data_IF_364094193879
#
_entry.id   IF_364094193879
#
_cell.length_a   1.000
_cell.length_b   1.000
_cell.length_c   1.000
_cell.angle_alpha   90.00
_cell.angle_beta   90.00
_cell.angle_gamma   90.00
#
_symmetry.space_group_name_H-M   'P 1'
#
loop_
_entity.id
_entity.type
_entity.pdbx_description
1 polymer ?
#
# COMPACT_ATOMS: atom_id res chain seq x y z
N UNK A 1 -9.50 18.45 -14.43
CA UNK A 1 -10.17 17.58 -13.37
C UNK A 1 -9.98 17.86 -12.08
N UNK A 2 -10.49 17.98 -10.45
CA UNK A 2 -9.95 17.38 -9.18
C UNK A 2 -9.27 15.86 -9.71
N UNK A 3 -8.19 15.80 -9.00
CA UNK A 3 -7.36 14.57 -8.79
C UNK A 3 -6.94 13.62 -9.69
N UNK A 4 -6.66 14.67 -11.46
CA UNK A 4 -6.24 14.31 -12.30
C UNK A 4 -4.73 13.72 -12.26
N UNK A 5 -4.58 12.69 -12.41
CA UNK A 5 -3.12 11.34 -12.87
C UNK A 5 -2.11 11.41 -13.95
N UNK A 6 -3.28 12.51 -14.70
CA UNK A 6 -2.53 12.08 -16.38
C UNK A 6 -0.98 12.88 -16.41
N UNK A 7 -0.16 11.85 -16.98
CA UNK A 7 1.44 12.43 -17.18
C UNK A 7 2.12 11.93 -15.75
N UNK A 8 1.55 11.22 -14.93
CA UNK A 8 2.13 10.96 -13.38
C UNK A 8 2.53 8.99 -13.85
N UNK A 9 3.22 8.88 -13.40
CA UNK A 9 4.20 7.30 -13.40
C UNK A 9 3.72 6.93 -11.73
N UNK A 10 3.67 6.07 -11.65
CA UNK A 10 3.37 5.39 -10.26
C UNK A 10 4.25 3.79 -10.40
N UNK A 11 4.52 3.10 -9.22
CA UNK A 11 4.44 1.83 -8.40
C UNK A 11 3.71 1.28 -7.90
N UNK A 12 2.86 0.44 -7.99
CA UNK A 12 1.97 -0.19 -6.93
C UNK A 12 2.49 -1.86 -6.58
N UNK A 13 2.82 -2.29 -5.26
CA UNK A 13 3.00 -3.31 -4.96
C UNK A 13 2.00 -4.20 -4.10
N UNK A 14 2.05 -5.53 -4.41
CA UNK A 14 0.80 -6.46 -4.39
C UNK A 14 -0.20 -5.75 -5.13
N UNK A 15 0.36 -5.72 -6.60
CA UNK A 15 -0.92 -5.17 -7.33
C UNK A 15 -1.48 -5.85 -7.79
N UNK A 16 -1.49 -7.57 -7.91
CA UNK A 16 -2.50 -8.62 -8.25
C UNK A 16 -3.43 -9.02 -7.40
N UNK A 17 -3.34 -8.49 -6.19
CA UNK A 17 -4.06 -9.11 -4.98
C UNK A 17 -5.09 -8.27 -4.30
N UNK A 18 -5.95 -8.09 -3.80
CA UNK A 18 -7.01 -7.63 -2.92
C UNK A 18 -7.35 -6.07 -3.57
N UNK A 19 -6.35 -4.96 -2.57
CA UNK A 19 -6.26 -4.06 -2.42
C UNK A 19 -5.74 -3.61 -3.61
N UNK A 20 -4.82 -3.90 -3.66
CA UNK A 20 -3.71 -3.92 -4.72
C UNK A 20 -4.38 -3.85 -5.93
N UNK A 21 -5.35 -4.57 -6.01
CA UNK A 21 -5.87 -4.41 -7.66
C UNK A 21 -6.98 -3.12 -8.06
N UNK A 22 -7.53 -2.83 -6.64
CA UNK A 22 -8.52 -1.63 -6.64
C UNK A 22 -7.43 -0.27 -6.57
N UNK A 23 -6.30 -0.17 -5.73
CA UNK A 23 -5.79 0.64 -6.04
C UNK A 23 -5.14 1.20 -7.37
N UNK A 24 -4.57 -0.08 -7.96
CA UNK A 24 -3.84 0.10 -9.49
C UNK A 24 -4.77 0.89 -10.79
N UNK A 25 -6.33 0.05 -10.52
CA UNK A 25 -7.33 0.79 -11.40
C UNK A 25 -7.96 1.71 -11.24
N UNK A 26 -7.90 2.36 -9.85
CA UNK A 26 -8.29 3.66 -9.29
C UNK A 26 -7.36 4.68 -9.99
N UNK A 27 -5.77 4.67 -9.74
CA UNK A 27 -5.10 5.17 -10.41
C UNK A 27 -4.90 5.47 -11.97
N UNK A 28 -4.80 4.14 -12.48
CA UNK A 28 -5.06 4.16 -14.11
C UNK A 28 -6.31 4.55 -14.47
N UNK A 29 -6.96 4.54 -13.99
CA UNK A 29 -8.77 5.36 -14.08
C UNK A 29 -8.72 6.91 -13.86
N UNK A 30 -7.48 7.65 -13.85
CA UNK A 30 -7.12 8.78 -13.30
C UNK A 30 -6.08 9.14 -13.96
N UNK A 31 -5.61 8.34 -14.98
CA UNK A 31 -4.46 8.81 -16.02
C UNK A 31 -3.18 8.90 -15.85
N UNK A 32 -2.77 7.74 -14.42
CA UNK A 32 -1.41 7.43 -14.51
C UNK A 32 -0.77 6.33 -15.03
N UNK A 33 0.19 6.33 -15.54
CA UNK A 33 0.76 5.30 -15.86
C UNK A 33 1.48 4.67 -15.06
N UNK A 34 1.42 2.76 -15.18
CA UNK A 34 1.56 2.24 -13.63
C UNK A 34 2.86 0.76 -14.23
N UNK A 35 3.80 0.84 -13.07
CA UNK A 35 4.27 -0.29 -12.97
C UNK A 35 3.21 -0.91 -11.66
N UNK A 36 2.81 -2.12 -12.29
CA UNK A 36 2.28 -3.35 -11.26
C UNK A 36 3.21 -4.37 -10.91
N UNK A 37 3.05 -4.89 -9.70
CA UNK A 37 4.63 -5.78 -8.74
C UNK A 37 4.01 -6.31 -8.03
N UNK A 38 4.08 -7.58 -8.10
CA UNK A 38 3.86 -8.80 -7.11
C UNK A 38 4.55 -10.02 -7.58
N UNK A 39 4.47 -10.62 -6.58
CA UNK A 39 5.17 -12.36 -6.78
C UNK A 39 4.82 -13.43 -7.73
N UNK A 40 3.64 -13.63 -8.36
CA UNK A 40 2.80 -14.50 -9.13
C UNK A 40 2.74 -13.60 -10.43
N UNK A 41 3.80 -13.94 -11.25
CA UNK A 41 3.84 -13.35 -12.32
C UNK A 41 2.73 -13.30 -13.55
N UNK A 42 2.07 -14.84 -13.20
CA UNK A 42 0.89 -14.83 -14.33
C UNK A 42 -0.27 -14.06 -14.54
N UNK A 43 -0.69 -14.31 -13.12
CA UNK A 43 -1.66 -13.13 -12.37
C UNK A 43 -1.63 -11.65 -12.68
N UNK A 44 -0.41 -11.10 -12.36
CA UNK A 44 0.24 -9.84 -12.83
C UNK A 44 0.17 -9.78 -14.23
N UNK A 45 0.37 -10.57 -14.98
CA UNK A 45 0.33 -10.28 -16.24
C UNK A 45 -0.98 -10.31 -16.88
N UNK A 46 -2.05 -10.96 -16.62
CA UNK A 46 -3.57 -10.82 -16.44
C UNK A 46 -4.07 -9.26 -16.12
N UNK A 47 -3.61 -9.38 -14.76
CA UNK A 47 -4.11 -8.07 -14.43
C UNK A 47 -3.21 -7.03 -14.85
N UNK A 48 -2.33 -6.66 -15.54
CA UNK A 48 -1.79 -5.74 -16.48
C UNK A 48 -2.44 -5.45 -17.67
N UNK A 49 -2.77 -6.50 -18.07
CA UNK A 49 -3.82 -6.53 -19.72
C UNK A 49 -5.04 -6.01 -19.64
N UNK A 50 -5.87 -6.22 -18.34
CA UNK A 50 -7.48 -5.78 -17.79
C UNK A 50 -6.96 -4.42 -17.28
N UNK A 51 -5.87 -3.29 -17.27
CA UNK A 51 -5.71 -2.38 -16.88
C UNK A 51 -6.08 -1.72 -18.32
N UNK A 52 -6.00 -1.85 -19.29
CA UNK A 52 -5.73 -1.09 -20.82
C UNK A 52 -4.70 -0.70 -20.88
N UNK A 53 -4.27 0.18 -21.60
CA UNK A 53 -3.22 1.53 -21.66
C UNK A 53 -2.03 0.86 -22.22
N UNK A 54 -0.85 1.70 -21.53
CA UNK A 54 0.59 1.23 -21.58
C UNK A 54 0.95 1.26 -20.20
N UNK A 55 0.61 -0.03 -19.62
CA UNK A 55 1.21 -0.89 -17.97
C UNK A 55 1.76 -1.27 -18.02
N UNK A 56 3.21 -1.23 -17.12
CA UNK A 56 4.22 -2.48 -17.37
C UNK A 56 4.09 -3.31 -16.24
N UNK A 57 4.34 -5.16 -16.20
CA UNK A 57 4.25 -5.82 -15.12
C UNK A 57 5.64 -5.85 -15.04
N UNK A 58 6.11 -6.21 -13.17
CA UNK A 58 7.38 -6.06 -13.03
C UNK A 58 7.29 -7.54 -11.49
N UNK A 59 7.54 -8.46 -12.14
CA UNK A 59 7.58 -9.51 -10.90
C UNK A 59 8.56 -9.32 -9.70
N UNK A 60 7.89 -9.39 -8.47
CA UNK A 60 9.24 -8.85 -7.49
C UNK A 60 8.42 -9.72 -6.30
N UNK A 61 9.62 -10.54 -5.80
CA UNK A 61 9.34 -10.94 -4.57
C UNK A 61 9.87 -10.48 -3.28
N UNK A 62 8.90 -10.01 -2.59
CA UNK A 62 9.17 -8.57 -1.56
C UNK A 62 10.47 -9.64 -0.18
N UNK A 63 10.58 -10.80 -0.07
CA UNK A 63 11.39 -11.42 0.73
C UNK A 63 12.59 -11.66 0.41
N UNK A 64 13.09 -11.28 -1.09
CA UNK A 64 14.03 -10.95 -1.63
C UNK A 64 14.98 -9.46 -1.55
N UNK A 65 15.53 -9.73 -0.59
CA UNK A 65 15.89 -7.80 -0.60
C UNK A 65 16.30 -7.40 -1.88
N UNK A 66 17.52 -8.24 -2.34
CA UNK A 66 18.12 -8.00 -3.63
C UNK A 66 17.21 -7.46 -4.65
N UNK A 67 16.11 -8.56 -4.83
CA UNK A 67 14.99 -8.18 -6.05
C UNK A 67 14.49 -6.99 -5.52
N UNK A 68 14.25 -6.73 -4.29
CA UNK A 68 13.45 -5.37 -3.38
C UNK A 68 14.31 -4.03 -4.28
N UNK A 69 15.57 -4.08 -3.97
CA UNK A 69 16.40 -3.05 -4.39
C UNK A 69 16.60 -3.10 -5.84
N UNK A 70 16.05 -3.72 -6.77
CA UNK A 70 16.32 -3.66 -8.30
C UNK A 70 14.93 -2.92 -8.68
N UNK A 71 13.97 -3.66 -7.81
CA UNK A 71 12.51 -3.38 -8.01
C UNK A 71 12.38 -1.37 -8.51
N UNK A 72 12.87 -0.75 -8.05
CA UNK A 72 12.46 0.56 -7.98
C UNK A 72 12.95 1.23 -9.44
N UNK A 73 14.70 0.51 -9.30
CA UNK A 73 15.63 1.03 -10.74
C UNK A 73 14.91 0.58 -12.27
N UNK A 74 14.56 -0.20 -11.97
CA UNK A 74 13.87 -0.89 -12.96
C UNK A 74 12.30 -0.42 -13.84
N UNK A 75 11.78 -0.26 -11.87
CA UNK A 75 10.28 0.64 -12.67
C UNK A 75 10.65 2.24 -13.37
N UNK A 76 11.64 2.46 -12.56
CA UNK A 76 11.87 4.22 -13.49
C UNK A 76 12.52 3.72 -14.67
N UNK A 77 13.17 3.27 -15.50
CA UNK A 77 13.36 2.70 -16.69
C UNK A 77 12.55 2.68 -17.39
N UNK A 78 11.48 1.72 -17.18
CA UNK A 78 10.15 1.06 -17.68
C UNK A 78 9.08 2.40 -18.03
N UNK A 79 8.99 3.30 -17.00
CA UNK A 79 8.33 4.36 -16.56
C UNK A 79 8.95 5.66 -17.57
N UNK A 80 9.86 5.52 -18.06
CA UNK A 80 10.71 6.39 -19.45
C UNK A 80 11.53 7.31 -18.07
N UNK A 81 12.17 6.94 -17.07
CA UNK A 81 13.12 7.66 -16.29
C UNK A 81 12.48 8.45 -15.10
N UNK A 82 11.01 8.25 -14.69
CA UNK A 82 10.67 9.19 -14.15
C UNK A 82 9.62 8.02 -13.07
N UNK A 83 9.59 8.41 -11.52
CA UNK A 83 8.69 7.85 -10.90
C UNK A 83 7.97 9.04 -9.89
N UNK A 84 6.55 9.36 -10.28
CA UNK A 84 6.20 10.00 -9.21
C UNK A 84 5.23 9.40 -7.77
N UNK A 85 4.69 8.55 -8.18
CA UNK A 85 3.82 7.50 -7.22
C UNK A 85 4.57 6.95 -6.66
N UNK A 86 4.76 6.10 -5.74
CA UNK A 86 4.98 4.85 -4.45
C UNK A 86 4.06 4.31 -4.02
N UNK A 87 3.15 3.19 -3.76
CA UNK A 87 2.20 2.32 -3.51
C UNK A 87 3.00 1.20 -3.25
N UNK A 88 3.22 1.07 -1.29
CA UNK A 88 3.78 0.45 -0.51
C UNK A 88 2.67 -0.41 -0.04
N UNK A 89 1.83 -1.47 -0.69
CA UNK A 89 0.81 -2.26 -0.91
C UNK A 89 1.01 -3.48 0.13
N UNK A 90 1.64 -4.31 -1.20
CA UNK A 90 2.12 -5.89 -0.38
C UNK A 90 2.45 -5.99 0.94
N UNK A 91 1.79 -6.88 1.46
CA UNK A 91 1.79 -7.14 2.72
C UNK A 91 1.43 -8.78 3.18
N UNK A 92 1.74 -9.86 4.02
CA UNK A 92 1.18 -11.25 4.80
C UNK A 92 1.02 -10.82 5.80
N UNK A 93 0.09 -11.89 6.01
CA UNK A 93 -0.14 -12.39 7.59
C UNK A 93 -0.10 -13.61 8.16
N UNK A 94 0.85 -14.15 9.05
CA UNK A 94 1.25 -14.96 9.87
C UNK A 94 0.75 -14.90 11.47
N UNK A 95 -0.66 -15.30 11.37
CA UNK A 95 -1.62 -15.33 12.74
C UNK A 95 -1.20 -16.20 13.53
N UNK A 96 -0.41 -16.06 14.59
CA UNK A 96 -0.12 -16.84 16.14
C UNK A 96 -0.13 -16.19 16.87
N UNK A 97 -0.63 -17.13 18.47
CA UNK A 97 -0.77 -17.04 19.90
C UNK A 97 0.54 -16.59 20.10
N UNK A 98 0.86 -14.79 20.53
CA UNK A 98 2.45 -14.44 21.49
C UNK A 98 3.26 -15.91 21.17
N UNK A 99 2.72 -16.61 22.55
CA UNK A 99 3.36 -18.12 23.02
C UNK A 99 3.83 -19.25 21.92
N UNK A 100 3.06 -18.85 20.86
CA UNK A 100 3.06 -19.83 19.92
C UNK A 100 4.19 -19.46 18.32
N UNK A 101 3.76 -18.10 18.27
CA UNK A 101 4.73 -17.38 17.25
C UNK A 101 5.86 -18.06 17.15
N UNK A 102 6.27 -18.21 15.95
CA UNK A 102 7.83 -18.65 15.03
C UNK A 102 8.60 -17.65 15.31
N UNK A 103 9.94 -17.36 15.40
CA UNK A 103 11.11 -17.02 14.70
C UNK A 103 10.79 -16.21 13.04
N UNK A 104 10.18 -17.08 12.16
CA UNK A 104 10.20 -17.34 11.07
C UNK A 104 8.85 -16.29 10.52
N UNK A 105 8.05 -16.82 11.37
CA UNK A 105 6.26 -16.33 11.47
C UNK A 105 6.42 -14.64 11.65
N UNK A 106 7.59 -14.08 12.25
CA UNK A 106 7.71 -12.78 12.76
C UNK A 106 8.25 -12.24 12.03
N UNK A 107 9.71 -12.86 11.62
CA UNK A 107 10.69 -12.02 10.85
C UNK A 107 10.16 -12.15 9.17
N UNK A 108 9.19 -13.17 8.31
CA UNK A 108 9.07 -13.04 7.31
C UNK A 108 8.16 -11.73 7.22
N UNK A 109 6.83 -11.68 8.44
CA UNK A 109 5.74 -10.75 8.46
C UNK A 109 6.79 -9.29 8.73
N UNK A 110 7.60 -9.03 8.93
CA UNK A 110 8.70 -7.78 9.19
C UNK A 110 9.63 -7.66 7.95
N UNK A 111 10.01 -8.64 6.99
CA UNK A 111 10.95 -8.51 6.23
C UNK A 111 10.00 -7.94 4.65
N UNK A 112 8.79 -8.34 4.90
CA UNK A 112 7.69 -8.00 3.72
C UNK A 112 6.63 -6.94 3.94
N UNK A 113 6.31 -6.98 4.80
CA UNK A 113 5.05 -5.48 5.42
C UNK A 113 6.33 -4.15 6.09
N UNK A 114 7.88 -4.72 6.15
CA UNK A 114 8.23 -3.31 6.77
C UNK A 114 9.41 -2.89 6.12
N UNK A 115 10.62 -3.98 5.72
CA UNK A 115 11.21 -3.69 5.91
C UNK A 115 11.79 -2.98 4.01
N UNK A 116 10.80 -4.02 3.19
CA UNK A 116 10.84 -4.09 1.89
C UNK A 116 10.26 -2.32 1.52
N UNK A 117 9.36 -2.04 2.27
CA UNK A 117 8.91 -0.66 2.04
C UNK A 117 9.35 0.25 2.10
N UNK A 118 10.73 0.35 3.65
CA UNK A 118 11.60 1.17 3.98
C UNK A 118 12.55 1.06 2.61
N UNK A 119 13.06 -0.04 2.03
CA UNK A 119 14.21 0.03 0.58
C UNK A 119 13.40 0.34 -0.37
N UNK A 120 11.73 0.07 -0.38
CA UNK A 120 11.43 0.83 -1.58
C UNK A 120 11.44 2.65 -1.66
N UNK A 121 10.98 2.92 -0.14
CA UNK A 121 10.85 4.43 -0.31
C UNK A 121 12.35 4.92 -0.15
N UNK A 122 13.40 4.03 0.20
CA UNK A 122 14.98 4.78 0.04
C UNK A 122 15.49 4.49 -1.17
N UNK A 123 14.53 4.08 -2.10
CA UNK A 123 15.13 3.77 -3.46
C UNK A 123 14.19 4.71 -3.99
N UNK A 124 13.30 5.29 -3.72
CA UNK A 124 12.34 6.30 -4.68
C UNK A 124 12.37 7.57 -4.21
N UNK A 125 13.35 7.67 -2.93
CA UNK A 125 13.87 9.21 -2.46
C UNK A 125 14.66 9.75 -3.70
N UNK A 126 15.76 9.25 -4.11
CA UNK A 126 16.74 10.06 -5.10
C UNK A 126 15.96 10.17 -6.47
N UNK A 127 15.32 9.56 -7.26
CA UNK A 127 14.24 10.51 -8.31
C UNK A 127 13.47 10.83 -8.17
N UNK A 128 12.60 11.12 -6.75
CA UNK A 128 11.64 11.88 -6.23
C UNK A 128 12.54 13.32 -5.95
N UNK A 129 13.28 13.46 -5.38
CA UNK A 129 13.90 14.40 -5.13
C UNK A 129 14.75 15.20 -6.34
N UNK A 130 15.39 14.44 -7.39
CA UNK A 130 15.67 14.80 -8.16
C UNK A 130 14.54 15.68 -9.04
N UNK A 131 13.53 15.38 -9.14
CA UNK A 131 12.32 15.49 -10.04
C UNK A 131 11.55 16.83 -9.06
N UNK A 132 11.94 16.97 -8.00
CA UNK A 132 11.01 17.91 -6.81
C UNK A 132 9.71 17.95 -6.80
N UNK A 133 9.24 16.10 -6.53
CA UNK A 133 8.11 15.84 -6.95
C UNK A 133 8.00 14.20 -6.25
N UNK A 134 7.00 13.92 -5.56
CA UNK A 134 7.28 12.65 -5.19
C UNK A 134 5.81 12.83 -4.41
N UNK A 135 5.23 11.10 -4.22
CA UNK A 135 3.91 10.58 -3.58
C UNK A 135 3.70 9.42 -2.78
N UNK A 136 4.69 9.53 -1.80
CA UNK A 136 4.74 8.01 -1.17
C UNK A 136 3.71 7.88 -0.47
N UNK A 137 3.00 6.40 -0.57
CA UNK A 137 1.80 6.25 0.01
C UNK A 137 1.97 4.61 0.71
N UNK A 138 1.61 4.23 1.69
CA UNK A 138 1.96 3.11 2.62
C UNK A 138 0.46 2.36 2.86
N UNK A 139 0.59 1.18 2.59
CA UNK A 139 -1.05 0.50 2.77
C UNK A 139 -0.93 -0.15 4.24
N UNK A 140 -1.55 0.77 5.35
CA UNK A 140 -1.08 0.07 6.61
C UNK A 140 -2.59 -0.51 6.91
N UNK A 141 -3.08 -0.43 8.70
CA UNK A 141 -3.83 -0.97 8.70
C UNK A 141 -4.26 -0.73 10.06
N UNK A 142 -5.87 -0.54 10.35
CA UNK A 142 -6.60 -0.03 11.67
C UNK A 142 -5.59 -0.73 12.55
N UNK A 143 -5.51 -2.22 12.99
CA UNK A 143 -4.88 -3.01 13.55
C UNK A 143 -2.98 -2.26 14.18
N UNK A 144 -2.92 -1.95 13.53
CA UNK A 144 -1.62 -0.95 13.53
C UNK A 144 -1.36 -0.15 14.63
N UNK A 145 -2.44 0.37 14.96
CA UNK A 145 -3.09 1.39 15.64
C UNK A 145 -3.69 0.83 16.91
N UNK A 146 -5.05 0.09 16.75
CA UNK A 146 -5.69 -0.63 18.26
C UNK A 146 -4.82 -2.01 18.71
N UNK A 147 -4.11 -2.62 17.75
CA UNK A 147 -3.70 -3.70 18.40
C UNK A 147 -5.07 -4.79 17.79
N UNK A 148 -3.72 -6.42 17.55
CA UNK A 148 -5.29 -7.23 17.68
C UNK A 148 -4.39 -8.77 18.65
N UNK A 149 -4.92 -9.49 19.01
CA UNK A 149 -4.63 -11.20 19.43
C UNK A 149 -4.30 -11.59 18.21
N UNK A 150 -3.32 -12.08 18.44
CA UNK A 150 -2.83 -13.44 17.71
C UNK A 150 -2.25 -12.23 16.18
N UNK A 151 -1.32 -11.79 16.37
CA UNK A 151 -1.00 -10.67 14.90
C UNK A 151 0.19 -9.51 16.04
N UNK A 152 0.72 -9.64 16.57
CA UNK A 152 2.25 -9.17 17.31
C UNK A 152 3.03 -9.19 16.22
N UNK A 153 3.42 -9.66 15.34
CA UNK A 153 4.03 -9.23 13.94
C UNK A 153 3.41 -8.41 13.09
N UNK A 154 2.32 -8.65 12.63
CA UNK A 154 1.54 -8.00 11.39
C UNK A 154 1.04 -6.62 12.08
N UNK A 155 1.06 -6.21 13.21
CA UNK A 155 0.27 -5.46 14.14
C UNK A 155 2.10 -4.51 14.66
N UNK A 156 3.23 -5.16 14.71
CA UNK A 156 4.33 -4.66 14.30
C UNK A 156 5.01 -3.75 13.66
N UNK A 157 4.75 -4.61 12.10
CA UNK A 157 4.81 -4.09 11.29
C UNK A 157 4.11 -2.79 10.56
N UNK A 158 2.77 -3.11 10.66
CA UNK A 158 1.85 -1.70 9.99
C UNK A 158 2.20 -0.96 11.48
N UNK A 159 2.22 -0.57 12.54
CA UNK A 159 2.65 0.23 13.25
C UNK A 159 4.04 0.90 12.95
N UNK A 160 4.88 0.11 12.65
CA UNK A 160 6.54 0.43 12.47
C UNK A 160 6.11 1.39 10.86
N UNK A 161 5.19 1.39 10.01
CA UNK A 161 5.01 2.08 8.51
C UNK A 161 4.27 3.08 9.02
N UNK A 162 3.79 3.29 10.06
CA UNK A 162 2.98 5.05 10.38
C UNK A 162 4.06 5.09 10.67
N UNK A 163 4.90 5.13 11.83
CA UNK A 163 6.45 5.65 12.39
C UNK A 163 6.99 6.43 11.37
N UNK A 164 7.33 5.43 10.73
CA UNK A 164 8.29 5.05 9.45
C UNK A 164 8.24 6.87 8.46
N UNK A 165 6.44 6.17 8.21
CA UNK A 165 5.94 7.72 7.29
C UNK A 165 5.87 8.75 7.96
N UNK A 166 5.73 9.46 9.56
CA UNK A 166 6.02 10.69 9.80
C UNK A 166 7.60 11.14 9.42
N UNK A 167 8.57 9.97 9.95
CA UNK A 167 9.91 10.20 9.89
C UNK A 167 10.53 10.74 8.69
N UNK A 168 10.02 9.59 7.37
CA UNK A 168 10.65 9.99 5.89
C UNK A 168 9.36 11.08 5.40
N UNK A 169 8.57 11.61 5.85
CA UNK A 169 8.18 12.90 5.61
C UNK A 169 8.79 13.82 6.15
N UNK A 170 9.50 13.93 7.15
CA UNK A 170 9.77 15.55 7.56
C UNK A 170 11.34 14.84 6.57
N UNK A 171 11.93 14.24 6.45
CA UNK A 171 13.19 14.24 5.90
C UNK A 171 13.03 14.96 4.19
N UNK A 172 11.47 14.59 3.42
CA UNK A 172 11.66 14.66 2.17
C UNK A 172 10.53 15.95 2.01
N UNK A 173 9.73 16.32 2.43
CA UNK A 173 8.87 17.38 2.49
C UNK A 173 9.49 18.53 1.94
N UNK A 174 10.82 19.05 2.10
CA UNK A 174 11.24 20.73 1.97
C UNK A 174 11.95 20.40 0.20
N UNK A 175 11.45 18.96 -0.46
CA UNK A 175 11.85 18.37 -1.94
C UNK A 175 10.66 18.25 -2.52
N UNK A 176 8.88 18.85 -2.43
CA UNK A 176 8.22 18.25 -2.84
C UNK A 176 7.43 16.73 -2.79
N UNK A 177 7.97 16.28 -1.95
CA UNK A 177 7.59 15.28 -1.80
C UNK A 177 6.40 14.82 -0.60
N UNK A 178 5.71 14.40 -0.53
CA UNK A 178 4.52 14.06 0.50
C UNK A 178 4.99 12.54 0.52
N UNK A 179 4.39 11.66 1.36
CA UNK A 179 4.74 10.71 2.58
C UNK A 179 3.57 10.35 3.47
N UNK A 180 2.89 9.55 3.11
CA UNK A 180 1.14 9.15 4.34
C UNK A 180 1.34 8.18 3.89
N UNK A 181 0.65 7.79 5.04
CA UNK A 181 0.00 6.16 5.22
C UNK A 181 -1.69 6.24 5.01
N UNK A 182 -2.20 4.79 4.68
CA UNK A 182 -3.62 4.65 4.67
C UNK A 182 -4.03 3.29 5.82
N UNK A 183 -5.15 3.53 6.30
CA UNK A 183 -5.83 2.86 7.68
C UNK A 183 -6.24 1.88 7.22
N UNK A 184 -7.00 1.17 6.49
CA UNK A 184 -7.91 0.37 6.08
C UNK A 184 -8.27 -0.19 7.69
N UNK A 185 -10.00 -0.32 7.22
CA UNK A 185 -10.46 -1.18 8.70
C UNK A 185 -10.88 -2.57 7.61
N UNK A 186 -12.12 -3.11 8.40
CA UNK A 186 -12.34 -4.70 7.60
C UNK A 186 -13.12 -4.24 6.25
N UNK A 187 -12.30 -4.98 5.03
CA UNK A 187 -12.45 -5.41 3.50
C UNK A 187 -13.12 -6.11 3.26
N UNK A 188 -14.17 -5.90 2.28
CA UNK A 188 -14.23 -6.78 1.32
C UNK A 188 -13.26 -7.66 0.79
N UNK A 189 -13.57 -8.89 0.43
CA UNK A 189 -12.29 -9.86 -0.07
C UNK A 189 -13.04 -11.08 0.19
N UNK A 190 -11.90 -11.99 -1.18
CA UNK A 190 -12.63 -13.18 -0.90
C UNK A 190 -12.69 -14.04 -0.19
N UNK A 191 -11.84 -13.58 1.30
CA UNK A 191 -11.70 -14.44 2.64
C UNK A 191 -12.96 -13.82 3.62
N UNK A 192 -13.43 -12.86 3.29
CA UNK A 192 -14.41 -11.85 4.11
C UNK A 192 -15.97 -12.89 3.34
N UNK A 193 -15.33 -12.83 2.10
CA UNK A 193 -16.81 -13.61 1.39
C UNK A 193 -17.31 -15.25 2.11
N UNK A 194 -16.14 -15.61 2.27
CA UNK A 194 -15.81 -17.12 2.88
C UNK A 194 -16.36 -17.25 4.26
N UNK A 195 -16.69 -16.08 5.10
CA UNK A 195 -17.08 -16.16 6.74
C UNK A 195 -18.75 -16.41 6.57
N UNK A 196 -18.88 -17.08 7.43
CA UNK A 196 -20.50 -17.65 7.72
C UNK A 196 -20.94 -16.35 8.43
N UNK A 197 -22.62 -16.26 8.46
CA UNK A 197 -23.46 -15.05 8.82
C UNK A 197 -22.91 -14.22 10.61
N UNK A 198 -22.36 -15.32 11.39
CA UNK A 198 -22.40 -14.98 12.73
C UNK A 198 -21.30 -14.45 12.67
N UNK A 199 -19.97 -14.93 11.69
CA UNK A 199 -18.80 -14.06 11.87
C UNK A 199 -18.59 -12.77 11.17
N UNK A 200 -19.03 -13.10 10.55
CA UNK A 200 -19.76 -11.65 9.52
C UNK A 200 -20.01 -10.69 10.19
N UNK A 201 -21.44 -10.85 11.06
CA UNK A 201 -22.26 -10.16 12.16
C UNK A 201 -21.23 -9.45 13.34
N UNK A 202 -20.56 -10.53 13.77
CA UNK A 202 -19.34 -10.11 14.96
C UNK A 202 -18.29 -9.03 14.38
N UNK A 203 -18.24 -9.23 13.01
CA UNK A 203 -17.11 -7.72 12.40
C UNK A 203 -17.84 -6.41 12.29
N UNK A 204 -19.19 -6.74 11.95
CA UNK A 204 -20.18 -5.55 10.96
C UNK A 204 -19.90 -4.89 12.63
N UNK A 205 -20.35 -5.66 13.64
CA UNK A 205 -21.16 -4.53 14.93
C UNK A 205 -19.75 -3.79 15.70
N UNK A 206 -18.33 -4.35 15.24
CA UNK A 206 -17.16 -3.38 15.30
C UNK A 206 -16.79 -2.05 14.46
N UNK A 207 -17.98 -2.00 13.22
CA UNK A 207 -17.56 -0.66 12.57
C UNK A 207 -18.99 -0.09 12.37
N UNK A 208 -18.68 0.97 13.21
CA UNK A 208 -20.34 2.59 12.97
C UNK A 208 -20.69 2.45 11.43
N UNK A 209 -20.44 2.41 10.84
CA UNK A 209 -20.27 2.66 9.70
C UNK A 209 -22.08 1.21 9.10
N UNK A 210 -21.71 0.41 9.89
CA UNK A 210 -22.46 -0.75 9.90
C UNK A 210 -22.19 -1.94 8.29
N UNK A 211 -21.10 -1.45 7.51
CA UNK A 211 -20.78 -1.82 6.50
C UNK A 211 -19.00 -2.48 6.61
N UNK A 212 -18.45 -3.65 5.73
CA UNK A 212 -17.14 -3.56 5.76
C UNK A 212 -16.65 -2.43 4.79
N UNK A 213 -16.01 -1.64 4.18
CA UNK A 213 -15.52 -1.22 3.26
C UNK A 213 -14.96 -2.19 1.77
N UNK A 214 -14.67 -1.59 0.80
CA UNK A 214 -14.75 -2.10 -0.52
C UNK A 214 -12.97 -1.33 -1.02
N UNK A 215 -12.39 -2.43 -2.13
CA UNK A 215 -11.18 -1.64 -2.89
C UNK A 215 -11.44 -0.38 -3.29
N UNK A 216 -12.48 0.08 -3.87
CA UNK A 216 -12.48 1.24 -4.18
C UNK A 216 -12.55 2.61 -2.98
N UNK A 217 -12.57 2.41 -1.82
CA UNK A 217 -12.64 3.08 -0.82
C UNK A 217 -10.99 3.53 -0.78
N UNK A 218 -10.66 2.52 -0.77
CA UNK A 218 -8.95 2.75 -0.51
C UNK A 218 -8.40 3.67 -1.78
N UNK A 219 -8.75 2.89 -3.09
CA UNK A 219 -8.40 3.45 -4.52
C UNK A 219 -8.70 4.65 -4.59
N UNK A 220 -9.79 5.23 -3.99
CA UNK A 220 -10.42 6.56 -4.23
C UNK A 220 -9.24 7.85 -3.01
N UNK A 221 -8.69 7.22 -1.46
CA UNK A 221 -7.92 7.39 -0.67
C UNK A 221 -6.24 7.93 -1.46
N UNK A 222 -6.08 6.71 -2.01
CA UNK A 222 -4.80 6.53 -3.13
C UNK A 222 -4.98 7.77 -4.01
N UNK A 223 -5.86 7.90 -4.51
CA UNK A 223 -6.04 9.06 -5.69
C UNK A 223 -5.89 10.24 -5.00
N UNK A 224 -6.73 10.67 -4.10
CA UNK A 224 -6.35 11.60 -3.38
C UNK A 224 -5.22 12.14 -3.11
N UNK A 225 -4.12 10.65 -1.67
CA UNK A 225 -2.69 11.31 -1.88
C UNK A 225 -1.93 11.23 -2.63
N UNK A 226 -1.98 10.57 -3.83
CA UNK A 226 -1.16 10.87 -4.98
C UNK A 226 -1.60 11.95 -6.01
N UNK A 227 -2.87 12.81 -5.56
CA UNK A 227 -2.99 13.69 -6.51
C UNK A 227 -2.16 15.57 -6.43
N UNK A 228 -2.03 16.11 -6.50
CA UNK A 228 -1.80 17.53 -6.69
C UNK A 228 -1.73 18.29 -5.27
N UNK A 229 -3.54 18.14 -5.06
CA UNK A 229 -4.27 18.45 -4.51
C UNK A 229 -4.11 18.01 -2.88
N UNK A 230 -3.61 17.09 -2.50
CA UNK A 230 -2.68 16.71 -1.24
C UNK A 230 -0.96 17.11 -1.13
N UNK A 231 -0.91 18.13 -2.25
CA UNK A 231 0.72 18.53 -1.69
C UNK A 231 0.84 19.07 -0.27
N UNK A 232 -0.55 19.52 0.60
CA UNK A 232 -0.05 20.14 1.59
C UNK A 232 -0.39 18.91 3.02
N UNK A 233 -0.25 17.67 2.08
CA UNK A 233 -0.78 16.67 3.09
C UNK A 233 0.67 15.70 3.17
N UNK A 234 1.35 15.34 4.09
CA UNK A 234 2.47 14.44 4.50
C UNK A 234 2.39 14.40 6.07
N UNK A 235 3.20 13.06 6.36
CA UNK A 235 3.26 12.31 7.79
C UNK A 235 1.76 12.04 8.30
N UNK A 236 0.61 11.82 7.83
CA UNK A 236 -0.69 11.86 7.87
C UNK A 236 -0.64 10.00 7.57
N UNK A 237 -1.67 9.58 8.48
CA UNK A 237 -2.79 8.27 8.41
C UNK A 237 -4.02 8.49 7.70
N UNK A 238 -4.53 8.54 6.98
CA UNK A 238 -6.05 8.20 6.69
C UNK A 238 -6.46 6.95 6.95
N UNK A 239 -7.32 7.08 8.01
CA UNK A 239 -7.74 6.02 8.51
C UNK A 239 -9.54 6.38 7.25
N UNK A 240 -9.35 4.57 6.87
CA UNK A 240 -10.17 4.37 6.31
C UNK A 240 -11.18 3.45 6.42
N UNK A 241 -11.71 3.31 7.78
CA UNK A 241 -11.91 2.21 8.02
C UNK A 241 -13.60 2.25 8.86
N UNK A 242 -14.25 2.77 8.44
CA UNK A 242 -15.66 2.92 8.72
C UNK A 242 -16.02 3.63 10.41
N UNK A 243 -15.08 4.18 10.88
CA UNK A 243 -15.15 4.80 11.92
C UNK A 243 -14.42 3.78 13.36
N UNK A 244 -14.39 2.54 13.14
CA UNK A 244 -13.29 1.55 13.90
C UNK A 244 -12.15 2.00 15.01
N UNK A 245 -11.61 3.10 14.31
CA UNK A 245 -10.69 3.94 15.00
C UNK A 245 -10.67 5.13 14.70
N UNK A 246 -10.78 6.09 15.38
CA UNK A 246 -10.89 7.63 15.43
C UNK A 246 -9.82 8.05 16.32
N UNK A 247 -8.93 8.57 15.31
CA UNK A 247 -7.56 9.11 15.87
C UNK A 247 -7.10 10.16 15.24
#
# INVERSE_FOLDING_TARGET
>A
MMFDLTGMTGLVTGASGGLGTAIAKALAGQGARLVVSGSNVEKLDAFRASLGGDHVAIGCNLSDGAAVDQLVPSAVEALGGKLDILINNAGVTRDNLLMRMKDDEFEEVIQINLEAAFRLMRAAARPMMKARFGRIISITSVVGVTGNPGQANYVASKAGLIGMTKSVAQELASRGITVNAIAPGFMMSAMTDALNEQQREGILVKIPVGQMGSGDDIGAACVYLASKEAGYVTGQTLHVNGGMAML
#
